data_IF_874685697565
#
_entry.id   IF_874685697565
#
_cell.length_a   1.000
_cell.length_b   1.000
_cell.length_c   1.000
_cell.angle_alpha   90.00
_cell.angle_beta   90.00
_cell.angle_gamma   90.00
#
_symmetry.space_group_name_H-M   'P 1'
#
loop_
_entity.id
_entity.type
_entity.pdbx_description
1 polymer ?
#
# COMPACT_ATOMS: atom_id res chain seq x y z
N UNK A 1 -4.78 -19.06 -4.70
CA UNK A 1 -5.33 -18.50 -3.39
C UNK A 1 -6.91 -18.99 -3.65
N UNK A 2 -8.15 -19.31 -2.97
CA UNK A 2 -8.89 -19.31 -2.25
C UNK A 2 -9.57 -17.86 -1.90
N UNK A 3 -11.16 -17.98 -1.87
CA UNK A 3 -12.26 -16.44 -1.67
C UNK A 3 -11.43 -16.51 0.00
N UNK A 4 -11.67 -17.43 0.92
CA UNK A 4 -11.46 -17.27 2.57
C UNK A 4 -10.24 -16.94 2.32
N UNK A 5 -9.36 -17.80 2.37
CA UNK A 5 -8.07 -17.26 2.23
C UNK A 5 -7.89 -15.66 1.76
N UNK A 6 -8.28 -15.39 1.12
CA UNK A 6 -8.00 -13.43 0.47
C UNK A 6 -8.96 -12.65 1.58
N UNK A 7 -9.61 -13.25 1.91
CA UNK A 7 -10.74 -12.96 2.79
C UNK A 7 -9.87 -12.49 4.76
N UNK A 8 -9.56 -13.48 4.87
CA UNK A 8 -8.15 -14.04 5.83
C UNK A 8 -6.82 -12.51 5.37
N UNK A 9 -6.50 -13.12 4.62
CA UNK A 9 -5.06 -11.99 3.84
C UNK A 9 -5.75 -10.53 3.99
N UNK A 10 -6.90 -10.68 3.70
CA UNK A 10 -7.45 -8.69 4.31
C UNK A 10 -7.39 -8.50 5.63
N UNK A 11 -7.94 -9.38 6.39
CA UNK A 11 -8.45 -9.00 7.52
C UNK A 11 -6.69 -8.52 8.77
N UNK A 12 -6.61 -9.84 8.43
CA UNK A 12 -5.10 -9.84 9.26
C UNK A 12 -4.15 -8.89 8.44
N UNK A 13 -3.98 -8.71 7.07
CA UNK A 13 -2.97 -8.02 6.53
C UNK A 13 -3.11 -6.62 6.53
N UNK A 14 -4.30 -6.18 6.33
CA UNK A 14 -5.08 -4.84 6.33
C UNK A 14 -5.15 -4.52 7.69
N UNK A 15 -5.85 -5.23 8.05
CA UNK A 15 -6.42 -4.27 9.49
C UNK A 15 -5.99 -4.69 10.91
N UNK A 16 -5.40 -6.44 11.22
CA UNK A 16 -4.48 -6.79 12.47
C UNK A 16 -3.23 -6.06 12.48
N UNK A 17 -2.68 -6.32 11.17
CA UNK A 17 -1.22 -5.81 11.13
C UNK A 17 -0.29 -4.38 11.92
N UNK A 18 0.71 -4.45 13.11
CA UNK A 18 0.97 -3.02 13.17
C UNK A 18 1.47 -2.31 12.05
N UNK A 19 1.90 -3.18 11.08
CA UNK A 19 2.64 -2.27 10.01
C UNK A 19 1.64 -1.44 9.27
N UNK A 20 0.03 -1.97 8.95
CA UNK A 20 -0.87 -1.01 8.27
C UNK A 20 -1.25 0.09 9.15
N UNK A 21 -0.87 0.14 10.30
CA UNK A 21 -1.16 1.39 11.46
C UNK A 21 -0.09 1.99 10.99
N UNK A 22 1.68 1.51 10.49
CA UNK A 22 1.97 2.36 10.84
C UNK A 22 2.34 3.20 9.40
N UNK A 23 1.95 2.03 8.24
CA UNK A 23 1.78 3.17 6.74
C UNK A 23 0.84 3.98 7.01
N UNK A 24 0.01 4.09 7.76
CA UNK A 24 -1.12 5.15 8.01
C UNK A 24 -0.67 6.67 8.77
N UNK A 25 0.20 6.19 10.07
CA UNK A 25 0.77 6.97 10.24
C UNK A 25 1.83 7.76 9.56
N UNK A 26 2.91 7.09 8.90
CA UNK A 26 3.69 7.66 8.33
C UNK A 26 3.31 9.02 7.34
N UNK A 27 2.47 8.40 6.29
CA UNK A 27 1.89 9.20 5.38
C UNK A 27 1.02 10.30 5.80
N UNK A 28 0.01 10.21 7.16
CA UNK A 28 -0.92 10.78 7.87
C UNK A 28 0.62 12.40 8.25
N UNK A 29 1.26 11.65 8.73
CA UNK A 29 2.55 12.52 9.24
C UNK A 29 2.80 13.54 8.33
N UNK A 30 3.41 12.79 6.75
CA UNK A 30 3.67 14.09 5.93
C UNK A 30 2.28 14.67 5.44
N UNK A 31 1.30 14.21 5.41
CA UNK A 31 0.15 15.28 4.84
C UNK A 31 0.17 16.41 6.11
N UNK A 32 0.11 16.17 7.55
CA UNK A 32 0.18 17.25 8.77
C UNK A 32 1.29 18.00 8.06
N UNK A 33 2.54 17.69 7.83
CA UNK A 33 3.27 18.74 7.77
C UNK A 33 3.41 19.32 6.73
N UNK A 34 2.45 18.98 5.88
CA UNK A 34 1.87 19.63 4.27
C UNK A 34 0.75 20.27 4.95
N UNK A 35 0.27 20.40 5.90
CA UNK A 35 -1.47 21.07 6.16
C UNK A 35 -2.07 20.42 4.61
N UNK A 36 -2.05 19.16 4.18
CA UNK A 36 -3.17 18.56 3.41
C UNK A 36 -4.09 17.41 4.58
N UNK A 37 -5.34 18.04 4.58
CA UNK A 37 -5.94 19.28 3.67
C UNK A 37 -6.26 20.10 4.67
N UNK A 38 -6.29 21.56 4.04
CA UNK A 38 -5.83 22.74 4.58
C UNK A 38 -7.27 22.76 6.10
N UNK A 39 -8.33 22.50 5.47
CA UNK A 39 -9.71 22.51 6.25
C UNK A 39 -9.65 21.74 7.69
N UNK A 40 -8.62 20.24 7.48
CA UNK A 40 -8.31 19.85 9.14
C UNK A 40 -6.80 20.28 9.20
N UNK A 41 -7.23 21.56 10.77
CA UNK A 41 -6.24 22.16 11.56
C UNK A 41 -5.03 21.16 12.02
N UNK A 42 -3.85 22.09 11.55
CA UNK A 42 -2.38 21.38 12.20
C UNK A 42 -2.81 21.77 13.57
N UNK A 43 -3.52 20.48 14.17
CA UNK A 43 -3.89 20.40 15.66
C UNK A 43 -3.34 18.84 15.85
N UNK A 44 -3.75 18.04 16.66
CA UNK A 44 -3.77 17.38 17.10
C UNK A 44 -4.68 16.02 16.54
N UNK A 45 -6.13 17.27 16.76
CA UNK A 45 -6.90 16.46 15.80
C UNK A 45 -7.46 16.36 14.73
N UNK A 46 -6.76 17.25 13.76
CA UNK A 46 -6.24 17.27 12.28
C UNK A 46 -5.63 16.12 12.06
N UNK A 47 -4.69 15.98 12.89
CA UNK A 47 -3.54 14.55 13.01
C UNK A 47 -4.82 13.49 12.71
N UNK A 48 -5.60 12.96 14.07
CA UNK A 48 -6.50 12.27 13.92
C UNK A 48 -7.50 12.01 12.46
N UNK A 49 -7.80 12.80 12.25
CA UNK A 49 -7.88 12.64 10.94
C UNK A 49 -7.77 12.77 9.81
N UNK A 50 -6.13 13.25 9.54
CA UNK A 50 -5.66 12.51 8.12
C UNK A 50 -5.03 10.86 8.43
N UNK A 51 -4.86 10.78 10.07
CA UNK A 51 -4.89 9.42 10.11
C UNK A 51 -5.90 8.25 10.17
N UNK A 52 -7.02 8.63 10.40
CA UNK A 52 -8.39 7.91 9.78
C UNK A 52 -8.67 7.97 8.35
N UNK A 53 -8.57 8.85 7.82
CA UNK A 53 -8.45 9.37 6.11
C UNK A 53 -7.62 8.26 5.37
N UNK A 54 -6.46 7.88 5.72
CA UNK A 54 -5.87 7.00 5.48
C UNK A 54 -5.67 5.96 5.31
N UNK A 55 -6.00 5.32 7.18
CA UNK A 55 -6.61 4.01 7.37
C UNK A 55 -7.59 3.64 6.17
N UNK A 56 -8.43 4.64 6.28
CA UNK A 56 -9.79 4.34 5.35
C UNK A 56 -9.71 3.85 4.08
N UNK A 57 -8.97 5.15 3.61
CA UNK A 57 -8.49 4.70 1.69
C UNK A 57 -7.52 3.67 1.28
N UNK A 58 -6.96 3.29 2.57
CA UNK A 58 -5.96 1.78 2.76
C UNK A 58 -7.24 0.23 2.49
N UNK A 59 -8.04 0.67 3.52
CA UNK A 59 -9.26 -0.85 3.84
C UNK A 59 -10.28 -0.69 2.42
N UNK A 60 -10.34 0.75 1.84
CA UNK A 60 -11.08 0.96 0.81
C UNK A 60 -10.19 -0.12 -0.37
N UNK A 61 -8.83 0.46 -0.69
CA UNK A 61 -8.05 -0.33 -1.81
C UNK A 61 -7.99 -1.46 -1.60
N UNK A 62 -7.33 -2.31 -0.57
CA UNK A 62 -7.36 -2.90 -0.38
C UNK A 62 -8.65 -3.83 -0.69
N UNK A 63 -9.44 -3.88 -0.13
CA UNK A 63 -10.66 -4.53 -0.45
C UNK A 63 -11.26 -4.58 -1.72
N UNK A 64 -11.31 -3.69 -2.72
CA UNK A 64 -11.55 -3.80 -3.96
C UNK A 64 -10.22 -4.43 -4.55
N UNK A 65 -8.87 -4.22 -4.29
CA UNK A 65 -7.57 -4.90 -5.07
C UNK A 65 -8.38 -6.37 -5.10
N UNK A 66 -9.03 -7.14 -3.76
CA UNK A 66 -8.79 -8.17 -3.45
C UNK A 66 -9.95 -9.02 -3.79
N UNK A 67 -11.30 -8.24 -4.04
CA UNK A 67 -12.39 -8.17 -4.72
C UNK A 67 -12.09 -8.43 -6.18
N UNK A 68 -11.59 -7.46 -7.05
CA UNK A 68 -11.31 -7.45 -8.20
C UNK A 68 -10.26 -9.05 -8.33
N UNK A 69 -8.92 -9.38 -8.24
CA UNK A 69 -8.07 -10.17 -7.94
C UNK A 69 -8.91 -11.48 -8.06
N UNK A 70 -9.76 -11.39 -6.79
CA UNK A 70 -10.49 -12.97 -6.82
C UNK A 70 -10.78 -12.98 -8.32
N UNK A 71 -11.87 -11.71 -8.36
CA UNK A 71 -12.28 -12.30 -10.20
C UNK A 71 -11.62 -12.31 -11.28
N UNK A 72 -10.38 -11.63 -11.46
CA UNK A 72 -8.98 -11.92 -12.87
C UNK A 72 -8.61 -12.95 -12.11
N UNK A 73 -8.17 -13.32 -11.50
CA UNK A 73 -7.53 -14.81 -10.37
C UNK A 73 -5.76 -14.26 -10.48
N UNK A 74 -5.83 -12.75 -10.22
CA UNK A 74 -4.45 -12.18 -10.13
C UNK A 74 -3.90 -12.49 -8.38
N UNK A 75 -2.69 -12.48 -8.39
CA UNK A 75 -2.00 -12.77 -6.73
C UNK A 75 -1.69 -11.28 -6.83
N UNK A 76 -2.15 -10.86 -5.34
CA UNK A 76 -2.05 -10.10 -4.83
C UNK A 76 -0.81 -9.87 -3.90
N UNK A 77 -0.18 -11.10 -3.73
CA UNK A 77 0.89 -11.58 -2.31
C UNK A 77 2.25 -10.71 -2.91
N UNK A 78 2.83 -10.65 -2.32
CA UNK A 78 4.52 -10.17 -2.68
C UNK A 78 5.40 -11.60 -2.88
N UNK A 79 6.03 -11.93 -4.21
CA UNK A 79 6.40 -13.03 -4.16
C UNK A 79 7.97 -12.05 -3.96
N UNK A 80 8.91 -12.79 -2.96
CA UNK A 80 10.19 -12.55 -3.49
C UNK A 80 10.86 -12.76 -4.28
N UNK A 81 12.26 -12.11 -4.56
CA UNK A 81 12.89 -12.42 -5.93
C UNK A 81 13.88 -14.05 -5.42
N UNK A 82 14.03 -15.06 -5.94
CA UNK A 82 15.14 -16.03 -5.73
C UNK A 82 16.36 -16.19 -6.31
N UNK A 83 16.44 -14.63 -6.89
CA UNK A 83 17.72 -14.17 -7.39
C UNK A 83 18.83 -13.14 -6.78
N UNK A 84 19.94 -13.87 -6.87
CA UNK A 84 21.22 -13.27 -6.15
C UNK A 84 21.49 -11.72 -6.74
N UNK A 85 21.66 -10.70 -5.92
CA UNK A 85 22.24 -9.74 -6.14
C UNK A 85 21.24 -8.30 -5.79
N UNK A 86 21.57 -7.47 -5.28
CA UNK A 86 20.49 -6.44 -4.98
C UNK A 86 20.17 -5.45 -6.25
N UNK A 87 20.54 -5.03 -6.89
CA UNK A 87 20.15 -5.05 -8.58
C UNK A 87 18.83 -5.41 -8.95
N UNK A 88 19.30 -7.08 -8.96
CA UNK A 88 18.50 -7.91 -9.85
C UNK A 88 16.85 -7.91 -8.58
N UNK A 89 16.64 -7.72 -7.36
CA UNK A 89 16.24 -7.72 -6.53
C UNK A 89 15.53 -6.59 -6.52
N UNK A 90 15.97 -5.20 -6.59
CA UNK A 90 15.14 -3.79 -6.90
C UNK A 90 14.93 -3.90 -7.84
N UNK A 91 15.14 -4.03 -9.21
CA UNK A 91 14.51 -4.24 -10.56
C UNK A 91 13.10 -5.13 -10.20
N UNK A 92 13.41 -6.27 -9.44
CA UNK A 92 12.47 -7.33 -9.29
C UNK A 92 11.25 -6.75 -8.45
N UNK A 93 11.44 -5.41 -7.61
CA UNK A 93 10.32 -5.12 -6.83
C UNK A 93 9.70 -4.22 -7.77
N UNK A 94 10.64 -3.23 -8.65
CA UNK A 94 9.90 -2.10 -9.34
C UNK A 94 9.04 -2.93 -10.32
N UNK A 95 9.93 -3.79 -10.91
CA UNK A 95 8.82 -4.80 -12.02
C UNK A 95 7.16 -5.29 -11.38
N UNK A 96 7.85 -6.00 -10.11
CA UNK A 96 6.53 -6.57 -9.17
C UNK A 96 5.33 -5.44 -8.75
N UNK A 97 5.76 -3.82 -9.02
CA UNK A 97 5.15 -2.84 -9.13
C UNK A 97 3.55 -2.82 -10.37
N UNK A 98 4.56 -3.17 -11.25
CA UNK A 98 3.09 -3.09 -12.25
C UNK A 98 2.61 -4.72 -12.85
N UNK A 99 3.76 -5.73 -12.22
CA UNK A 99 3.32 -7.03 -12.73
C UNK A 99 2.74 -7.69 -11.44
N UNK A 100 1.66 -8.85 -11.93
CA UNK A 100 1.28 -9.61 -10.73
C UNK A 100 1.45 -11.07 -11.61
N UNK A 101 1.03 -12.08 -11.04
CA UNK A 101 0.39 -13.60 -11.67
C UNK A 101 -0.33 -13.98 -11.74
N UNK A 102 -0.96 -15.22 -12.49
CA UNK A 102 -2.21 -15.32 -12.71
C UNK A 102 -2.43 -16.83 -11.82
N UNK A 103 -3.48 -17.34 -11.71
CA UNK A 103 -3.52 -18.72 -10.94
C UNK A 103 -2.80 -19.71 -11.72
N UNK A 104 -1.98 -19.69 -12.72
CA UNK A 104 -1.47 -20.57 -13.36
C UNK A 104 0.19 -19.57 -13.40
N UNK A 105 0.38 -19.24 -13.06
CA UNK A 105 1.92 -18.26 -12.32
C UNK A 105 2.07 -17.79 -13.77
N UNK A 106 1.68 -17.64 -14.84
CA UNK A 106 1.99 -16.42 -15.91
C UNK A 106 1.85 -15.30 -15.56
N UNK A 107 2.61 -14.18 -15.89
CA UNK A 107 3.01 -12.72 -15.94
C UNK A 107 1.53 -12.20 -16.72
N UNK A 108 1.10 -11.09 -15.67
CA UNK A 108 -0.09 -10.41 -16.23
C UNK A 108 0.30 -9.05 -15.63
N UNK A 109 -0.24 -8.14 -16.14
CA UNK A 109 -0.07 -6.61 -16.16
C UNK A 109 -1.42 -6.37 -14.40
N UNK A 110 -0.86 -5.50 -14.23
CA UNK A 110 -1.84 -5.79 -12.26
C UNK A 110 -2.87 -4.37 -12.26
N UNK A 111 -3.54 -5.26 -12.99
CA UNK A 111 -4.91 -3.76 -13.53
C UNK A 111 -5.78 -4.23 -11.73
N UNK A 112 -5.57 -4.89 -10.96
CA UNK A 112 -6.15 -4.87 -10.11
C UNK A 112 -5.48 -4.07 -8.64
N UNK A 113 -4.06 -3.86 -8.73
CA UNK A 113 -3.57 -2.82 -8.26
C UNK A 113 -4.24 -0.95 -8.57
N UNK A 114 -3.68 -1.07 -9.61
CA UNK A 114 -3.83 0.10 -10.48
C UNK A 114 -5.26 0.75 -10.51
N UNK A 115 -6.31 -0.39 -11.10
CA UNK A 115 -7.67 0.12 -10.23
C UNK A 115 -8.45 0.04 -8.93
N UNK A 116 -7.92 -0.36 -8.48
CA UNK A 116 -8.35 -0.07 -6.96
C UNK A 116 -7.42 1.41 -6.19
N UNK A 117 -6.40 1.45 -6.84
CA UNK A 117 -5.82 2.91 -5.91
C UNK A 117 -6.68 3.87 -6.58
N UNK A 118 -7.08 4.27 -7.74
CA UNK A 118 -7.10 4.77 -8.25
C UNK A 118 -8.87 4.94 -7.81
N UNK A 119 -9.43 3.99 -7.47
CA UNK A 119 -11.04 3.70 -7.05
C UNK A 119 -11.17 4.77 -5.94
N UNK A 120 -10.33 4.07 -4.60
CA UNK A 120 -10.16 4.34 -3.47
C UNK A 120 -9.89 5.77 -3.39
N UNK A 121 -9.22 6.51 -3.84
CA UNK A 121 -8.67 7.93 -4.30
C UNK A 121 -10.18 8.94 -4.49
N UNK A 122 -10.92 7.68 -5.58
CA UNK A 122 -12.11 8.84 -5.88
C UNK A 122 -13.04 8.66 -4.78
N UNK A 123 -12.85 7.24 -4.18
CA UNK A 123 -14.11 7.18 -3.26
C UNK A 123 -13.85 7.91 -1.60
N UNK A 124 -12.81 8.11 -1.42
CA UNK A 124 -12.21 9.40 -0.86
C UNK A 124 -13.21 10.86 -0.52
N UNK A 125 -13.78 11.37 -1.84
CA UNK A 125 -14.28 12.17 -2.21
C UNK A 125 -15.87 12.58 -1.44
N UNK A 126 -16.58 10.76 -0.72
CA UNK A 126 -17.51 10.71 -0.30
C UNK A 126 -17.65 11.59 1.20
N UNK A 127 -16.01 11.18 2.15
CA UNK A 127 -15.98 11.96 3.15
C UNK A 127 -14.81 13.10 3.35
N UNK A 128 -14.11 13.50 2.50
CA UNK A 128 -13.16 14.70 2.34
C UNK A 128 -14.11 15.99 2.18
N UNK A 129 -13.61 17.05 2.46
CA UNK A 129 -14.14 18.08 2.05
C UNK A 129 -14.32 18.83 0.74
N UNK A 130 -15.17 19.39 0.30
CA UNK A 130 -15.35 19.53 -1.18
C UNK A 130 -14.10 20.07 -1.77
N UNK A 131 -13.74 21.25 -1.02
CA UNK A 131 -12.25 21.91 -1.86
C UNK A 131 -11.03 20.67 -2.30
N UNK A 132 -11.03 19.70 -2.32
CA UNK A 132 -10.26 18.92 -2.34
C UNK A 132 -10.73 17.71 -3.38
N UNK A 133 -11.62 18.16 -4.49
CA UNK A 133 -12.05 17.47 -5.43
C UNK A 133 -11.57 17.67 -6.81
N UNK A 134 -10.57 17.39 -7.41
CA UNK A 134 -9.46 17.47 -8.26
C UNK A 134 -8.89 16.26 -8.84
N UNK A 135 -9.34 15.99 -9.85
CA UNK A 135 -8.25 14.51 -10.41
C UNK A 135 -6.91 14.30 -10.77
N UNK A 136 -6.12 15.89 -10.71
CA UNK A 136 -5.13 15.52 -10.41
C UNK A 136 -4.22 15.43 -9.13
N UNK A 137 -5.25 15.64 -7.64
CA UNK A 137 -5.45 15.08 -6.61
C UNK A 137 -5.63 13.58 -6.59
N UNK A 138 -6.20 13.42 -7.11
CA UNK A 138 -6.36 11.60 -7.16
C UNK A 138 -5.26 10.61 -7.85
N UNK A 139 -4.82 11.52 -8.97
CA UNK A 139 -3.66 10.76 -9.50
C UNK A 139 -2.18 11.08 -8.67
N UNK A 140 -2.76 12.43 -7.97
CA UNK A 140 -1.51 12.55 -6.76
C UNK A 140 -1.16 11.20 -5.65
N UNK A 141 -2.46 11.67 -4.88
CA UNK A 141 -2.67 10.05 -4.07
C UNK A 141 -2.71 9.18 -4.39
N UNK A 142 -3.00 8.55 -5.23
CA UNK A 142 -2.66 7.10 -6.07
C UNK A 142 -1.32 6.85 -6.63
N UNK A 143 0.17 7.66 -6.58
CA UNK A 143 0.97 7.64 -6.63
C UNK A 143 1.39 7.77 -5.23
N UNK A 144 1.31 8.25 -4.56
CA UNK A 144 2.00 8.06 -3.19
C UNK A 144 1.32 6.70 -2.15
N UNK A 145 0.30 6.06 -2.70
CA UNK A 145 0.00 4.63 -2.50
C UNK A 145 0.34 3.79 -3.34
N UNK A 146 0.66 4.03 -4.49
CA UNK A 146 1.78 3.07 -5.03
C UNK A 146 3.30 3.47 -4.72
N UNK A 147 3.51 4.27 -4.29
CA UNK A 147 5.19 5.11 -3.80
C UNK A 147 4.91 4.06 -2.23
N UNK A 148 4.00 4.10 -1.21
CA UNK A 148 3.97 3.62 -0.08
C UNK A 148 4.08 1.92 -0.09
N UNK A 149 3.26 1.39 -1.75
CA UNK A 149 3.26 -0.09 -1.26
C UNK A 149 4.70 -0.54 -1.77
N UNK A 150 5.19 0.17 -3.15
CA UNK A 150 6.38 0.13 -3.46
C UNK A 150 7.24 0.13 -2.48
N UNK A 151 7.81 0.92 -1.17
CA UNK A 151 8.62 0.88 -0.27
C UNK A 151 8.63 -0.20 0.82
N UNK A 152 6.93 -0.85 1.34
CA UNK A 152 6.72 -2.37 1.79
C UNK A 152 7.18 -3.36 1.01
N UNK A 153 7.17 -3.34 -0.66
CA UNK A 153 7.82 -4.19 -0.81
C UNK A 153 9.43 -4.44 -1.06
N UNK A 154 9.98 -3.41 -0.75
CA UNK A 154 11.27 -2.89 -0.73
C UNK A 154 12.09 -3.12 0.75
N UNK A 155 11.26 -3.33 1.84
CA UNK A 155 11.29 -3.39 3.01
C UNK A 155 11.04 -5.32 3.15
N UNK A 156 10.26 -5.64 2.96
CA UNK A 156 9.71 -7.32 2.96
C UNK A 156 10.96 -7.96 2.30
N UNK A 157 11.34 -7.68 0.53
CA UNK A 157 12.89 -8.18 0.02
C UNK A 157 13.87 -8.06 0.54
N UNK A 158 14.48 -7.40 1.54
CA UNK A 158 15.79 -6.96 1.65
C UNK A 158 15.17 -7.31 3.72
N UNK A 159 14.30 -7.87 4.20
CA UNK A 159 14.34 -8.00 5.50
C UNK A 159 15.08 -8.54 5.93
N UNK A 160 15.96 -9.96 5.26
CA UNK A 160 16.68 -10.78 5.76
C UNK A 160 18.36 -9.91 5.79
N UNK A 161 18.55 -8.85 5.38
CA UNK A 161 19.81 -8.30 5.48
C UNK A 161 19.48 -7.21 6.84
N UNK A 162 18.48 -6.78 6.40
CA UNK A 162 18.22 -5.77 8.14
C UNK A 162 18.50 -6.66 8.58
N UNK A 163 17.60 -7.54 9.13
CA UNK A 163 17.84 -8.36 10.53
C UNK A 163 19.54 -8.81 10.73
N UNK A 164 20.35 -8.89 9.78
CA UNK A 164 21.57 -9.68 10.13
C UNK A 164 22.54 -8.22 10.60
N UNK A 165 22.02 -7.88 9.83
CA UNK A 165 22.77 -5.97 10.15
C UNK A 165 22.17 -5.76 11.50
N UNK A 166 21.10 -5.39 11.92
CA UNK A 166 20.71 -5.14 13.26
C UNK A 166 20.94 -6.49 14.66
N UNK A 167 21.31 -8.03 13.98
CA UNK A 167 21.69 -8.88 15.20
C UNK A 167 23.15 -8.51 15.04
N UNK A 168 23.94 -7.98 14.62
CA UNK A 168 25.25 -7.77 14.31
C UNK A 168 25.74 -6.28 15.22
N UNK A 169 24.50 -5.47 15.12
CA UNK A 169 24.68 -4.61 16.06
C UNK A 169 24.11 -4.78 17.26
N UNK A 170 23.48 -5.45 17.68
CA UNK A 170 23.34 -5.90 19.23
C UNK A 170 24.07 -7.03 19.55
N UNK A 171 24.51 -7.61 19.06
CA UNK A 171 25.95 -8.70 19.47
C UNK A 171 27.00 -8.07 19.66
N UNK A 172 27.15 -6.46 19.43
CA UNK A 172 28.52 -5.62 19.87
C UNK A 172 27.62 -5.25 21.33
#
# INVERSE_FOLDING_TARGET
>A
MTGPERLDLLVRGSYLKPTSHLRAAFVASINHLQNDPPQWDNDIHGFRRRFADRSARFLVRDTIEAGWAGAIGHEVRYIPCNCEGAGRRLWHVFAGGFRTYNRAGEWRPHYSRFGSVFAAEYIRYTWRPHGDRDASEVATGALVQLGVGATGRLIREFSPELKRVWRKARGK
#
